data_IF_881909009126
#
_entry.id   IF_881909009126
#
_cell.length_a   1.000
_cell.length_b   1.000
_cell.length_c   1.000
_cell.angle_alpha   90.00
_cell.angle_beta   90.00
_cell.angle_gamma   90.00
#
_symmetry.space_group_name_H-M   'P 1'
#
loop_
_entity.id
_entity.type
_entity.pdbx_description
1 polymer ?
#
# COMPACT_ATOMS: atom_id res chain seq x y z
N UNK A 1 1.76 4.62 -8.32
CA UNK A 1 2.64 4.84 -9.63
C UNK A 1 2.19 5.29 -11.04
N UNK A 2 1.76 6.31 -11.50
CA UNK A 2 1.24 6.52 -12.87
C UNK A 2 2.49 6.41 -13.47
N UNK A 3 2.90 5.44 -14.62
CA UNK A 3 3.75 5.33 -15.80
C UNK A 3 3.02 5.67 -17.22
N UNK A 4 3.06 7.06 -17.24
CA UNK A 4 2.98 7.46 -18.72
C UNK A 4 4.22 7.30 -19.44
N UNK A 5 4.44 6.26 -20.38
CA UNK A 5 5.41 6.47 -21.15
C UNK A 5 5.20 7.56 -22.57
N UNK A 6 5.72 7.93 -22.44
CA UNK A 6 6.01 9.15 -23.89
C UNK A 6 6.73 8.98 -25.22
N UNK A 7 5.40 8.82 -26.44
CA UNK A 7 6.47 8.73 -27.74
C UNK A 7 6.83 9.88 -27.82
N UNK A 8 8.14 9.56 -28.69
CA UNK A 8 8.95 10.31 -29.54
C UNK A 8 8.41 11.20 -30.66
N UNK A 9 9.09 12.43 -30.82
CA UNK A 9 9.14 13.48 -31.60
C UNK A 9 8.40 13.23 -33.10
N UNK A 10 7.72 14.19 -33.44
CA UNK A 10 7.35 14.38 -35.37
C UNK A 10 5.94 14.05 -35.45
N UNK A 11 4.98 14.88 -35.57
CA UNK A 11 4.34 15.07 -36.56
C UNK A 11 3.22 16.37 -35.72
N UNK A 12 2.87 17.40 -36.84
CA UNK A 12 2.41 18.07 -36.76
C UNK A 12 0.97 18.33 -36.35
N UNK A 13 0.97 19.62 -34.93
CA UNK A 13 -0.70 20.36 -34.99
C UNK A 13 -2.18 19.55 -35.52
N UNK A 14 -2.80 19.09 -34.91
CA UNK A 14 -4.19 19.88 -34.29
C UNK A 14 -4.57 18.91 -33.25
N UNK A 15 -4.48 19.20 -31.88
CA UNK A 15 -4.90 18.64 -30.47
C UNK A 15 -5.60 19.52 -29.59
N UNK A 16 -6.61 19.66 -29.32
CA UNK A 16 -7.66 20.38 -28.47
C UNK A 16 -6.43 21.11 -27.34
N UNK A 17 -6.38 22.10 -26.91
CA UNK A 17 -6.31 22.77 -25.70
C UNK A 17 -6.41 22.25 -24.43
N UNK A 18 -5.03 22.01 -24.17
CA UNK A 18 -5.29 20.97 -22.60
C UNK A 18 -5.87 22.16 -21.18
N UNK A 19 -6.81 22.95 -21.91
CA UNK A 19 -7.45 23.92 -21.00
C UNK A 19 -9.24 23.55 -20.59
N UNK A 20 -9.24 22.92 -21.60
CA UNK A 20 -10.63 22.23 -21.05
C UNK A 20 -10.82 20.85 -20.27
N UNK A 21 -9.81 21.17 -19.54
CA UNK A 21 -9.69 19.45 -18.39
C UNK A 21 -11.16 20.13 -17.27
N UNK A 22 -12.32 19.32 -16.82
CA UNK A 22 -13.02 20.11 -16.05
C UNK A 22 -12.37 19.99 -14.40
N UNK A 23 -11.76 20.42 -14.05
CA UNK A 23 -10.91 20.95 -12.80
C UNK A 23 -11.86 20.47 -11.67
N UNK A 24 -13.31 19.68 -11.60
CA UNK A 24 -14.23 19.39 -10.99
C UNK A 24 -14.48 18.10 -10.53
N UNK A 25 -13.74 16.92 -11.03
CA UNK A 25 -13.33 15.64 -11.14
C UNK A 25 -12.33 15.24 -9.72
N UNK A 26 -11.14 16.57 -9.53
CA UNK A 26 -10.64 16.58 -8.45
C UNK A 26 -11.03 16.51 -7.30
N UNK A 27 -12.22 17.67 -6.90
CA UNK A 27 -12.13 18.23 -5.71
C UNK A 27 -13.67 17.66 -4.92
N UNK A 28 -14.08 16.77 -5.88
CA UNK A 28 -15.76 15.97 -5.15
C UNK A 28 -15.45 14.83 -4.53
N UNK A 29 -13.77 14.35 -4.57
CA UNK A 29 -13.71 13.05 -3.96
C UNK A 29 -13.16 12.60 -2.69
N UNK A 30 -13.59 13.86 -1.96
CA UNK A 30 -13.04 14.18 -0.49
C UNK A 30 -13.76 14.26 0.42
N UNK A 31 -15.07 14.67 -0.17
CA UNK A 31 -16.08 14.98 0.81
C UNK A 31 -17.74 14.15 1.59
N UNK A 32 -17.58 13.42 0.10
CA UNK A 32 -19.63 12.99 0.34
C UNK A 32 -19.11 11.64 -0.86
N UNK A 33 -19.71 10.38 0.44
CA UNK A 33 -20.23 9.01 -0.13
C UNK A 33 -21.55 9.22 -0.54
N UNK A 34 -21.73 9.98 -2.04
CA UNK A 34 -22.79 10.10 -2.49
C UNK A 34 -22.85 9.14 -3.40
N UNK A 35 -24.28 8.62 -3.70
CA UNK A 35 -23.70 7.81 -4.92
C UNK A 35 -23.93 8.49 -6.30
N UNK A 36 -24.23 9.89 -6.16
CA UNK A 36 -24.11 11.14 -7.48
C UNK A 36 -22.40 10.94 -7.90
N UNK A 37 -21.84 11.16 -6.42
CA UNK A 37 -20.26 11.72 -6.69
C UNK A 37 -19.89 10.23 -7.64
N UNK A 38 -20.15 8.90 -7.00
CA UNK A 38 -19.31 7.78 -7.65
C UNK A 38 -20.05 7.45 -9.07
N UNK A 39 -21.17 8.04 -9.28
CA UNK A 39 -21.37 8.07 -10.73
C UNK A 39 -20.74 9.15 -11.93
N UNK A 40 -20.60 10.19 -11.22
CA UNK A 40 -19.76 11.25 -12.00
C UNK A 40 -18.49 10.59 -12.16
N UNK A 41 -17.83 10.07 -11.82
CA UNK A 41 -16.20 9.13 -11.39
C UNK A 41 -16.37 8.04 -12.25
N UNK A 42 -17.60 7.20 -12.42
CA UNK A 42 -17.90 6.19 -13.13
C UNK A 42 -17.94 6.79 -14.81
N UNK A 43 -18.66 7.96 -15.04
CA UNK A 43 -18.59 8.18 -16.35
C UNK A 43 -17.51 9.25 -16.97
N UNK A 44 -16.71 9.66 -16.42
CA UNK A 44 -15.72 10.16 -16.24
C UNK A 44 -14.19 9.00 -16.97
N UNK A 45 -14.49 7.70 -16.26
CA UNK A 45 -13.63 6.86 -16.22
C UNK A 45 -13.97 5.99 -17.42
N UNK A 46 -15.38 5.88 -18.32
CA UNK A 46 -15.72 5.55 -19.45
C UNK A 46 -15.22 6.26 -20.39
N UNK A 47 -15.59 7.66 -20.28
CA UNK A 47 -14.90 8.70 -21.19
C UNK A 47 -13.44 8.40 -21.64
N UNK A 48 -12.31 8.01 -20.72
CA UNK A 48 -11.08 8.20 -20.27
C UNK A 48 -10.77 6.45 -21.31
N UNK A 49 -11.80 5.44 -21.66
CA UNK A 49 -11.69 4.35 -21.68
C UNK A 49 -12.22 4.15 -23.52
N UNK A 50 -12.86 5.44 -23.82
CA UNK A 50 -13.67 5.22 -24.36
C UNK A 50 -13.08 6.16 -25.91
N UNK A 51 -11.86 7.27 -25.54
CA UNK A 51 -11.09 7.69 -26.13
C UNK A 51 -10.51 7.09 -27.36
N UNK A 52 -11.51 7.80 -28.90
CA UNK A 52 -11.11 7.59 -30.25
C UNK A 52 -9.25 7.07 -30.03
N UNK A 53 -8.78 6.38 -30.85
CA UNK A 53 -7.13 6.20 -31.02
C UNK A 53 -5.86 6.03 -30.24
N UNK A 54 -7.04 6.54 -28.64
CA UNK A 54 -6.38 5.85 -27.41
C UNK A 54 -7.01 6.04 -26.18
N UNK A 55 -7.23 4.18 -26.21
CA UNK A 55 -8.27 4.03 -24.96
C UNK A 55 -7.19 3.68 -23.95
N UNK A 56 -7.47 4.82 -22.59
CA UNK A 56 -6.27 4.64 -21.37
C UNK A 56 -6.60 3.36 -20.48
N UNK A 57 -5.91 2.68 -20.31
CA UNK A 57 -6.17 1.83 -19.36
C UNK A 57 -5.39 2.38 -18.37
N UNK A 58 -6.36 1.91 -17.30
CA UNK A 58 -6.20 2.69 -15.51
C UNK A 58 -5.82 0.98 -14.63
N UNK A 59 -4.96 1.30 -14.41
CA UNK A 59 -4.56 0.08 -13.02
C UNK A 59 -4.93 0.92 -12.11
N UNK A 60 -6.14 0.70 -11.18
CA UNK A 60 -6.23 1.12 -9.75
C UNK A 60 -5.88 0.37 -8.62
N UNK A 61 -5.20 0.55 -7.56
CA UNK A 61 -4.90 -0.86 -6.28
C UNK A 61 -5.36 0.30 -5.31
N UNK A 62 -5.26 -0.58 -4.42
CA UNK A 62 -4.63 0.00 -2.68
C UNK A 62 -6.42 0.70 -2.10
N UNK A 63 -7.36 0.62 -2.56
CA UNK A 63 -8.42 1.24 -1.97
C UNK A 63 -9.49 0.02 -2.51
N UNK A 64 -10.42 -0.35 -1.33
CA UNK A 64 -11.30 -1.47 -0.98
C UNK A 64 -12.59 -0.33 -1.57
N UNK A 65 -12.58 0.62 -1.36
CA UNK A 65 -14.04 1.51 -1.91
C UNK A 65 -13.82 1.69 -3.66
N UNK A 66 -12.86 1.28 -4.39
CA UNK A 66 -12.88 0.76 -5.90
C UNK A 66 -13.96 0.20 -5.85
N UNK A 67 -13.77 -1.30 -5.01
CA UNK A 67 -15.15 -2.47 -5.97
C UNK A 67 -16.33 -1.75 -5.92
N UNK A 68 -16.51 -0.63 -5.40
CA UNK A 68 -18.13 0.35 -4.92
C UNK A 68 -18.11 0.90 -6.44
N UNK A 69 -16.63 1.31 -7.42
CA UNK A 69 -17.04 1.67 -8.69
C UNK A 69 -17.41 0.40 -9.98
N UNK A 70 -17.22 -0.42 -9.25
CA UNK A 70 -17.51 -1.65 -10.35
C UNK A 70 -19.27 -2.39 -10.00
N UNK A 71 -19.23 -2.06 -8.57
CA UNK A 71 -20.84 -3.25 -8.57
C UNK A 71 -21.70 -2.77 -8.96
N UNK A 72 -22.01 -1.13 -9.26
CA UNK A 72 -23.31 -0.82 -10.21
C UNK A 72 -23.50 -0.28 -11.35
N UNK A 73 -22.17 -0.85 -12.23
CA UNK A 73 -21.45 -0.29 -13.97
C UNK A 73 -21.09 -1.24 -14.36
N UNK A 74 -22.03 -2.06 -15.22
CA UNK A 74 -21.67 -3.28 -15.59
C UNK A 74 -20.97 -2.87 -16.82
N UNK A 75 -20.86 -1.74 -18.05
CA UNK A 75 -19.89 -1.59 -18.63
C UNK A 75 -18.39 -1.38 -17.93
N UNK A 76 -18.28 -1.00 -16.93
CA UNK A 76 -17.28 -0.59 -16.67
C UNK A 76 -16.48 -2.30 -15.96
N UNK A 77 -17.90 -2.35 -15.18
CA UNK A 77 -17.27 -4.04 -14.51
C UNK A 77 -16.65 -4.69 -15.71
N UNK A 78 -17.37 -4.94 -17.12
CA UNK A 78 -17.20 -5.74 -17.76
C UNK A 78 -15.86 -5.64 -19.09
N UNK A 79 -15.20 -4.26 -18.80
CA UNK A 79 -13.68 -3.57 -19.23
C UNK A 79 -12.63 -3.94 -18.13
N UNK A 80 -12.63 -4.26 -17.02
CA UNK A 80 -12.07 -4.20 -15.96
C UNK A 80 -11.69 -5.41 -15.55
N UNK A 81 -10.28 -5.89 -14.83
CA UNK A 81 -9.85 -7.31 -14.72
C UNK A 81 -10.13 -7.13 -12.94
N UNK A 82 -10.48 -7.00 -12.24
CA UNK A 82 -10.13 -7.26 -10.96
C UNK A 82 -9.56 -8.20 -10.11
N UNK A 83 -8.26 -8.21 -9.84
CA UNK A 83 -7.20 -8.78 -8.90
C UNK A 83 -7.69 -8.94 -7.33
N UNK A 84 -7.55 -9.68 -6.72
CA UNK A 84 -8.14 -9.76 -5.48
C UNK A 84 -6.97 -10.48 -4.64
N UNK A 85 -6.31 -9.83 -4.02
CA UNK A 85 -4.92 -9.88 -3.32
C UNK A 85 -5.49 -10.57 -1.69
N UNK A 86 -5.19 -11.99 -1.61
CA UNK A 86 -5.38 -12.28 -0.51
C UNK A 86 -4.21 -11.67 0.60
N UNK A 87 -5.33 -11.41 1.62
CA UNK A 87 -3.93 -11.66 2.92
C UNK A 87 -2.79 -12.67 3.00
N UNK A 88 -1.46 -12.62 3.69
CA UNK A 88 -0.53 -13.65 4.03
C UNK A 88 -0.60 -14.38 4.75
N UNK A 89 -0.73 -15.87 4.82
CA UNK A 89 -0.29 -16.06 6.22
C UNK A 89 0.76 -16.79 6.46
N UNK A 90 1.40 -16.77 7.65
CA UNK A 90 2.48 -17.08 7.85
C UNK A 90 2.74 -18.91 7.49
N UNK A 91 1.42 -19.81 8.25
CA UNK A 91 1.09 -20.85 7.71
C UNK A 91 1.41 -21.65 6.70
N UNK A 92 0.74 -20.34 5.67
CA UNK A 92 0.22 -21.24 4.45
C UNK A 92 1.58 -20.39 3.32
N UNK A 93 1.92 -19.59 3.59
CA UNK A 93 2.76 -18.37 2.43
C UNK A 93 3.98 -18.49 2.77
N UNK A 94 4.33 -19.19 3.42
CA UNK A 94 5.85 -19.64 4.40
C UNK A 94 6.60 -18.67 3.09
N UNK A 95 6.91 -20.06 2.24
CA UNK A 95 7.99 -20.02 0.82
C UNK A 95 7.59 -19.07 0.08
N UNK A 96 6.69 -18.12 -0.10
CA UNK A 96 6.61 -16.58 -0.80
C UNK A 96 7.51 -15.79 0.06
N UNK A 97 7.10 -15.71 0.99
CA UNK A 97 7.81 -14.45 2.37
C UNK A 97 9.50 -14.73 2.34
N UNK A 98 9.76 -16.36 2.34
CA UNK A 98 10.99 -16.41 2.35
C UNK A 98 11.74 -16.10 1.31
N UNK A 99 10.67 -16.43 -0.11
CA UNK A 99 11.79 -16.33 -1.38
C UNK A 99 11.78 -14.57 -1.48
N UNK A 100 10.70 -13.56 -1.33
CA UNK A 100 10.88 -12.44 -0.76
C UNK A 100 12.18 -11.87 -0.42
N UNK A 101 12.50 -12.67 0.73
CA UNK A 101 13.48 -12.01 1.80
C UNK A 101 14.66 -12.47 0.71
N UNK A 102 14.94 -13.37 0.69
CA UNK A 102 15.79 -14.16 -0.56
C UNK A 102 16.63 -13.54 -1.86
N UNK A 103 15.16 -13.17 -2.25
CA UNK A 103 15.35 -12.51 -3.84
C UNK A 103 15.66 -10.93 -3.15
N UNK A 104 15.08 -10.25 -2.31
CA UNK A 104 15.62 -8.72 -2.06
C UNK A 104 16.94 -9.05 -1.07
N UNK A 105 17.32 -9.37 -0.54
CA UNK A 105 18.61 -9.26 0.39
C UNK A 105 19.80 -9.91 -0.42
N UNK A 106 19.50 -10.92 -0.93
CA UNK A 106 20.68 -11.94 -0.79
C UNK A 106 20.62 -11.58 -2.93
N UNK A 107 19.79 -11.53 -3.45
CA UNK A 107 20.20 -11.23 -5.18
C UNK A 107 20.29 -10.19 -5.60
N UNK A 108 19.48 -9.06 -4.78
CA UNK A 108 19.57 -7.64 -4.98
C UNK A 108 20.27 -6.68 -4.42
N UNK A 109 20.70 -7.11 -2.89
CA UNK A 109 21.35 -6.06 -1.89
C UNK A 109 22.73 -7.19 -1.46
N UNK A 110 22.97 -8.20 -1.88
CA UNK A 110 24.52 -8.78 -1.56
C UNK A 110 24.49 -9.08 0.19
N UNK A 111 23.16 -8.96 1.05
CA UNK A 111 23.40 -9.14 2.38
C UNK A 111 23.28 -10.45 2.44
N UNK A 112 24.06 -10.92 3.41
CA UNK A 112 23.37 -12.52 4.10
C UNK A 112 22.21 -12.28 4.96
N UNK A 113 21.61 -13.27 4.84
CA UNK A 113 20.44 -13.64 5.53
C UNK A 113 20.59 -14.68 6.45
N UNK A 114 20.79 -14.29 7.85
CA UNK A 114 21.16 -15.75 9.17
C UNK A 114 19.77 -16.25 9.13
N UNK A 115 20.24 -17.57 9.28
CA UNK A 115 18.63 -18.42 9.62
C UNK A 115 17.76 -18.18 10.06
N UNK A 116 17.60 -17.20 11.64
CA UNK A 116 16.94 -16.79 12.41
C UNK A 116 15.82 -15.82 11.79
N UNK A 117 15.91 -15.55 10.52
CA UNK A 117 15.11 -14.40 9.83
C UNK A 117 14.25 -15.37 8.45
N UNK A 118 14.32 -17.01 8.59
CA UNK A 118 13.67 -17.93 7.66
C UNK A 118 12.50 -18.54 9.04
N UNK A 119 13.36 -18.62 10.25
CA UNK A 119 12.70 -19.37 11.59
C UNK A 119 11.25 -19.16 11.38
N UNK A 120 9.78 -19.77 12.14
CA UNK A 120 8.50 -19.45 11.66
C UNK A 120 7.94 -18.28 12.84
N UNK A 121 8.95 -18.18 13.62
CA UNK A 121 8.18 -16.84 14.27
C UNK A 121 8.82 -15.73 13.76
N UNK A 122 10.42 -15.82 12.85
CA UNK A 122 10.14 -14.22 12.42
C UNK A 122 9.18 -14.20 11.50
N UNK A 123 9.35 -15.19 10.89
CA UNK A 123 8.48 -14.91 9.36
C UNK A 123 6.07 -14.73 10.17
N UNK A 124 6.39 -15.13 10.91
CA UNK A 124 4.94 -15.03 11.66
C UNK A 124 5.28 -13.21 11.93
N UNK A 125 6.11 -12.88 12.79
CA UNK A 125 6.23 -11.51 13.54
C UNK A 125 6.38 -10.19 11.96
N UNK A 126 6.83 -11.12 10.73
CA UNK A 126 6.78 -10.34 9.58
C UNK A 126 5.72 -10.28 9.15
N UNK A 127 5.08 -10.86 9.06
CA UNK A 127 3.75 -11.06 8.65
C UNK A 127 2.18 -10.35 8.99
N UNK A 128 2.67 -10.46 10.34
CA UNK A 128 1.93 -9.71 11.66
C UNK A 128 1.49 -8.17 11.79
N UNK A 129 3.50 -7.79 11.68
CA UNK A 129 3.58 -6.58 11.39
C UNK A 129 2.57 -5.66 10.14
N UNK A 130 2.81 -6.66 9.13
CA UNK A 130 2.45 -6.59 7.32
C UNK A 130 1.37 -6.41 7.70
N UNK A 131 0.42 -6.80 9.07
CA UNK A 131 -1.29 -7.29 8.35
C UNK A 131 -1.55 -8.04 7.49
N UNK A 132 -0.49 -9.05 7.30
CA UNK A 132 -0.85 -10.19 5.65
C UNK A 132 -0.43 -9.34 4.84
N UNK A 133 -0.18 -8.07 4.78
CA UNK A 133 0.26 -7.56 3.24
C UNK A 133 1.22 -7.94 2.48
N UNK A 134 1.33 -8.36 1.37
CA UNK A 134 2.41 -9.03 1.03
C UNK A 134 3.19 -7.45 0.38
N UNK A 135 2.68 -6.59 -0.08
CA UNK A 135 3.34 -5.50 -0.80
C UNK A 135 4.07 -4.73 0.55
N UNK A 136 3.41 -4.90 1.70
CA UNK A 136 3.74 -4.63 2.71
C UNK A 136 5.25 -5.19 3.49
N UNK A 137 5.17 -6.40 3.38
CA UNK A 137 6.09 -7.25 3.57
C UNK A 137 7.26 -7.22 2.56
N UNK A 138 7.32 -6.72 1.54
CA UNK A 138 7.93 -6.78 0.71
C UNK A 138 9.05 -5.17 0.90
N UNK A 139 8.01 -4.08 1.16
CA UNK A 139 8.38 -2.57 1.43
C UNK A 139 9.45 -2.69 2.57
N UNK A 140 8.87 -3.64 3.59
CA UNK A 140 9.25 -3.73 5.09
C UNK A 140 11.01 -4.32 5.07
N UNK A 141 11.15 -5.42 3.78
CA UNK A 141 12.57 -6.38 3.77
C UNK A 141 13.16 -5.14 3.01
N UNK A 142 13.00 -4.52 2.10
CA UNK A 142 13.51 -3.39 1.48
C UNK A 142 14.57 -2.14 2.28
N UNK A 143 13.03 -2.02 2.94
CA UNK A 143 13.26 -0.62 4.07
C UNK A 143 14.31 -1.56 4.89
N UNK A 144 14.39 -2.72 5.72
CA UNK A 144 15.72 -3.43 6.46
C UNK A 144 17.02 -3.70 5.92
N UNK A 145 16.92 -3.86 4.51
CA UNK A 145 17.86 -4.01 3.83
C UNK A 145 18.79 -2.97 3.64
N UNK A 146 18.19 -1.98 3.22
CA UNK A 146 18.31 -0.30 3.20
C UNK A 146 19.00 0.27 4.27
N UNK A 147 18.71 0.19 5.10
CA UNK A 147 18.64 0.44 6.84
C UNK A 147 20.65 -0.42 6.53
N UNK A 148 20.75 -1.63 6.97
CA UNK A 148 21.79 -2.91 6.57
C UNK A 148 22.72 -2.00 6.37
N UNK A 149 22.25 -1.82 4.83
CA UNK A 149 23.51 -0.96 3.70
C UNK A 149 23.68 0.20 4.48
N UNK A 150 23.38 1.20 4.79
CA UNK A 150 23.15 2.49 5.17
C UNK A 150 24.23 2.17 6.67
N UNK A 151 24.35 1.19 7.28
CA UNK A 151 25.18 0.86 8.68
C UNK A 151 26.04 0.28 8.52
N UNK A 152 26.78 -0.08 7.14
CA UNK A 152 27.96 -0.75 6.23
C UNK A 152 27.79 -2.44 6.43
N UNK A 153 26.89 -3.04 6.79
CA UNK A 153 26.06 -4.21 7.65
C UNK A 153 26.60 -5.01 6.57
N UNK A 154 27.73 -6.36 6.59
CA UNK A 154 27.07 -7.36 5.09
C UNK A 154 25.99 -8.67 5.66
N UNK A 155 25.07 -8.08 6.65
CA UNK A 155 24.15 -9.35 6.84
C UNK A 155 22.79 -8.31 7.39
N UNK A 156 21.81 -8.96 7.29
CA UNK A 156 20.59 -8.84 7.61
C UNK A 156 20.44 -9.01 9.23
N UNK A 157 19.76 -8.20 9.87
CA UNK A 157 19.15 -8.45 11.52
C UNK A 157 17.79 -8.21 11.90
N UNK A 158 17.28 -8.57 12.95
CA UNK A 158 16.27 -8.55 13.05
C UNK A 158 16.16 -6.97 14.02
N UNK A 159 16.76 -6.34 13.90
CA UNK A 159 17.55 -5.24 14.58
C UNK A 159 16.85 -3.95 13.61
N UNK A 160 17.31 -4.25 12.80
CA UNK A 160 17.04 -3.67 11.49
C UNK A 160 15.35 -3.35 11.17
N UNK A 161 14.77 -4.52 11.26
CA UNK A 161 13.27 -4.71 11.00
C UNK A 161 12.99 -4.34 12.10
N UNK A 162 13.17 -4.11 13.31
CA UNK A 162 12.80 -3.47 14.56
C UNK A 162 12.42 -2.15 14.22
N UNK A 163 13.66 -1.63 13.87
CA UNK A 163 14.21 0.07 13.79
C UNK A 163 12.78 0.63 12.89
N UNK A 164 12.76 -0.24 11.71
CA UNK A 164 12.11 0.32 10.63
C UNK A 164 10.31 0.23 11.01
N UNK A 165 10.05 -0.85 11.67
CA UNK A 165 8.99 -0.80 12.17
C UNK A 165 8.71 0.28 12.89
N UNK A 166 9.10 0.74 14.15
CA UNK A 166 9.10 1.92 15.13
C UNK A 166 8.96 2.74 14.51
N UNK A 167 10.55 3.37 12.98
CA UNK A 167 9.98 4.41 12.59
C UNK A 167 8.84 4.50 11.98
N UNK A 168 7.90 3.79 10.70
CA UNK A 168 6.60 3.85 10.22
C UNK A 168 6.02 3.80 11.25
N UNK A 169 5.33 3.15 12.35
CA UNK A 169 4.66 2.98 12.88
C UNK A 169 4.25 4.02 14.40
N UNK A 170 5.81 4.58 14.60
CA UNK A 170 6.01 5.25 15.98
C UNK A 170 5.56 4.30 17.42
N UNK A 171 5.75 3.33 17.37
CA UNK A 171 5.49 2.09 18.21
C UNK A 171 6.16 2.49 19.33
N UNK A 172 5.48 2.38 20.67
CA UNK A 172 7.14 2.39 21.48
C UNK A 172 7.72 1.19 22.11
N UNK A 173 9.20 0.82 22.36
CA UNK A 173 10.06 0.09 22.35
C UNK A 173 9.04 -1.23 23.08
N UNK A 174 8.51 -1.24 23.79
CA UNK A 174 7.53 -2.32 24.60
C UNK A 174 6.41 -2.89 23.52
N UNK A 175 6.00 -2.49 22.44
CA UNK A 175 5.56 -2.57 21.83
C UNK A 175 5.67 -3.13 20.15
N UNK A 176 6.82 -2.87 20.18
CA UNK A 176 7.38 -3.09 18.98
C UNK A 176 7.55 -4.51 18.55
N UNK A 177 6.71 -5.34 17.82
CA UNK A 177 6.30 -6.49 16.97
C UNK A 177 7.84 -7.41 16.98
N UNK A 178 8.75 -6.82 16.50
CA UNK A 178 10.02 -7.52 16.26
C UNK A 178 10.93 -7.73 17.59
N UNK A 179 10.77 -7.00 18.78
CA UNK A 179 11.52 -6.98 19.77
C UNK A 179 10.99 -8.19 21.55
N UNK A 180 9.37 -7.99 21.54
CA UNK A 180 8.57 -8.31 22.07
C UNK A 180 8.57 -10.20 22.33
N UNK A 181 8.38 -10.64 23.30
CA UNK A 181 7.98 -12.18 23.37
C UNK A 181 6.37 -12.59 22.74
N UNK A 182 5.56 -11.60 23.36
CA UNK A 182 4.05 -11.68 23.46
C UNK A 182 3.92 -10.69 22.28
N UNK A 183 4.32 -10.61 20.54
CA UNK A 183 3.97 -10.42 19.46
C UNK A 183 2.67 -10.14 18.92
N UNK A 184 2.13 -11.78 18.97
CA UNK A 184 1.29 -11.80 18.63
C UNK A 184 -0.14 -10.98 19.15
N UNK A 185 -0.16 -10.21 20.00
CA UNK A 185 -1.21 -10.07 21.61
C UNK A 185 -1.34 -8.39 21.15
N UNK A 186 -0.21 -7.94 19.56
CA UNK A 186 -0.09 -6.80 20.18
C UNK A 186 -0.37 -6.54 18.62
N UNK A 187 -1.86 -5.06 18.61
CA UNK A 187 -2.52 -5.14 17.06
C UNK A 187 -2.23 -4.41 16.75
N UNK A 188 -1.10 -4.24 14.97
CA UNK A 188 -0.57 -3.27 14.42
C UNK A 188 -1.64 -2.49 13.81
N UNK A 189 -2.88 -2.13 13.95
CA UNK A 189 -3.75 -1.12 13.88
C UNK A 189 -3.75 -0.06 15.19
N UNK A 190 -3.37 -0.36 16.25
CA UNK A 190 -3.71 0.03 17.59
C UNK A 190 -2.47 0.52 17.76
N UNK A 191 -1.59 0.76 17.49
CA UNK A 191 0.25 0.51 18.41
C UNK A 191 0.23 2.13 18.40
N UNK A 192 -0.76 3.69 18.19
CA UNK A 192 -0.82 4.09 18.77
C UNK A 192 -1.86 5.06 19.92
N UNK A 193 -1.89 3.96 20.31
CA UNK A 193 -3.78 3.82 21.58
C UNK A 193 -2.65 4.43 22.67
N UNK A 194 -1.82 5.03 23.09
CA UNK A 194 -1.01 5.19 24.14
C UNK A 194 -1.10 6.92 23.96
N UNK A 195 -1.35 7.36 22.93
CA UNK A 195 -1.47 9.06 22.49
C UNK A 195 -2.58 9.38 23.15
N UNK A 196 -2.31 10.43 24.02
CA UNK A 196 -3.87 10.97 23.73
C UNK A 196 -4.29 11.30 22.82
N UNK A 197 -6.04 10.95 22.86
CA UNK A 197 -7.02 11.15 21.67
C UNK A 197 -7.29 12.71 21.99
N UNK A 198 -7.24 13.64 20.51
CA UNK A 198 -7.07 15.20 20.80
C UNK A 198 -8.90 15.16 21.03
N UNK A 199 -9.62 15.61 22.27
CA UNK A 199 -10.78 15.50 22.68
C UNK A 199 -11.44 16.25 21.90
N UNK A 200 -12.05 16.26 21.23
CA UNK A 200 -13.81 16.84 20.50
C UNK A 200 -14.10 17.15 21.58
N UNK A 201 -13.90 18.77 22.30
CA UNK A 201 -14.94 19.18 23.52
C UNK A 201 -16.01 19.33 23.04
N UNK A 202 -17.08 17.90 23.46
CA UNK A 202 -18.40 18.00 23.21
C UNK A 202 -18.86 19.52 24.24
N UNK A 203 -18.91 20.80 23.51
CA UNK A 203 -19.75 21.68 23.87
C UNK A 203 -20.61 21.41 24.58
N UNK A 204 -20.97 21.70 26.11
CA UNK A 204 -22.01 21.22 26.97
C UNK A 204 -23.09 22.43 26.99
N UNK A 205 -24.43 22.74 26.19
CA UNK A 205 -25.04 23.70 26.41
C UNK A 205 -25.81 23.70 27.60
N UNK A 206 -25.49 24.62 28.38
CA UNK A 206 -26.01 24.99 29.86
C UNK A 206 -26.58 26.25 29.44
N UNK A 207 -27.83 26.57 29.30
CA UNK A 207 -29.07 27.19 29.95
C UNK A 207 -30.40 27.03 28.89
#
# INVERSE_FOLDING_TARGET
MFLASKPNSRRNSTYPSCADFPSHLSQHLIRHNSTAAIQDVQDGLKSLMQIPDWPLHIICSGVNELAHLLQNDQQLANRSRVLRYREQSPDTDKEWIEAAIQKIAVDISGLKVPVELLEDDFIGRLCHAAMGGFGKIVETIQAACILALQKDKSQLETGAFAQVYQDFSGCLPGSNIFRVPRWSEISPEHVLADLPSVGTKKGGTKQ
#
